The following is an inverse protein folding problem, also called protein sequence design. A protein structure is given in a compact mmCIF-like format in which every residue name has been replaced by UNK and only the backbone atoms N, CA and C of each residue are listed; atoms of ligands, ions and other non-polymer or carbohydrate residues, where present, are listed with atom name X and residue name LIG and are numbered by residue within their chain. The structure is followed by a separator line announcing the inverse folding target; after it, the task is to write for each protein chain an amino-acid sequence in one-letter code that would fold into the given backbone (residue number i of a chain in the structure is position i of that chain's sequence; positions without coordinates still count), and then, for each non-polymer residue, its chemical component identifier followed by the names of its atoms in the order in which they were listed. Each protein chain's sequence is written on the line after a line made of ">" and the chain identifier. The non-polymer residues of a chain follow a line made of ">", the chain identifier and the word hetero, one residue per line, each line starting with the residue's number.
data_IF_098116283851
#
_entry.id   IF_098116283851
#
_cell.length_a   1.000
_cell.length_b   1.000
_cell.length_c   1.000
_cell.angle_alpha   90.00
_cell.angle_beta   90.00
_cell.angle_gamma   90.00
#
_symmetry.space_group_name_H-M   'P 1'
#
loop_
_entity.id
_entity.type
_entity.pdbx_description
1 polymer ?
#
# COMPACT_ATOMS: atom_id res chain seq x y z
N UNK A 1 17.97 -3.99 15.62
CA UNK A 1 17.27 -5.51 14.68
C UNK A 1 16.00 -5.45 13.98
N UNK A 2 15.17 -4.86 14.23
CA UNK A 2 13.63 -4.52 14.13
C UNK A 2 13.39 -3.40 12.21
N UNK A 3 14.75 -2.59 12.83
CA UNK A 3 14.99 -1.07 11.94
C UNK A 3 15.51 -1.62 10.51
N UNK A 4 16.46 -2.62 10.19
CA UNK A 4 17.70 -3.17 9.41
C UNK A 4 16.55 -4.45 8.45
N UNK A 5 15.38 -4.85 9.15
CA UNK A 5 14.27 -5.68 8.54
C UNK A 5 13.33 -4.85 7.46
N UNK A 6 12.73 -3.71 8.59
CA UNK A 6 11.83 -2.69 7.96
C UNK A 6 12.64 -2.55 6.71
N UNK A 7 13.92 -1.69 6.83
CA UNK A 7 14.79 -1.27 5.27
C UNK A 7 14.66 -1.97 4.50
N UNK A 8 14.84 -3.14 4.70
CA UNK A 8 14.82 -4.48 3.51
C UNK A 8 13.37 -4.67 3.10
N UNK A 9 12.30 -4.86 3.67
CA UNK A 9 10.82 -4.87 3.38
C UNK A 9 10.88 -3.85 2.60
N UNK A 10 11.18 -2.55 2.54
CA UNK A 10 10.60 -1.60 2.07
C UNK A 10 11.45 -0.93 0.98
N UNK A 11 12.57 -1.99 0.58
CA UNK A 11 13.38 -1.85 -0.50
C UNK A 11 12.64 -2.95 -1.36
N UNK A 12 12.81 -4.40 -0.88
CA UNK A 12 12.08 -5.52 -1.57
C UNK A 12 11.05 -4.52 -1.89
N UNK A 13 9.48 -4.18 -1.21
CA UNK A 13 8.48 -3.85 -1.84
C UNK A 13 8.45 -2.98 -2.82
N UNK A 14 9.52 -1.91 -2.91
CA UNK A 14 9.55 -0.76 -3.99
C UNK A 14 10.12 -1.21 -5.15
N UNK A 15 11.54 -2.14 -4.45
CA UNK A 15 12.16 -2.65 -6.27
C UNK A 15 13.05 -4.02 -5.78
N UNK A 16 12.61 -4.94 -6.64
CA UNK A 16 12.86 -6.08 -6.48
C UNK A 16 14.81 -6.65 -6.84
N UNK A 17 15.44 -5.25 -6.82
CA UNK A 17 17.01 -5.22 -7.43
C UNK A 17 17.57 -5.64 -5.88
N UNK A 18 17.24 -5.36 -4.86
CA UNK A 18 18.32 -5.52 -3.81
C UNK A 18 17.88 -7.22 -3.25
N UNK A 19 16.59 -8.14 -3.87
CA UNK A 19 16.66 -9.40 -3.62
C UNK A 19 17.13 -10.40 -4.81
N UNK A 20 17.57 -9.79 -6.09
CA UNK A 20 18.11 -10.20 -6.84
C UNK A 20 19.92 -10.37 -6.43
N UNK A 21 20.37 -9.54 -6.13
CA UNK A 21 21.95 -9.51 -5.44
C UNK A 21 21.96 -9.96 -4.16
N UNK A 22 21.37 -10.43 -2.88
CA UNK A 22 21.48 -11.36 -1.69
C UNK A 22 20.01 -11.33 -1.58
N UNK A 23 19.54 -12.74 -1.40
CA UNK A 23 18.46 -13.52 -1.03
C UNK A 23 18.79 -13.86 0.55
N UNK A 24 18.93 -13.44 1.05
CA UNK A 24 19.11 -13.36 2.79
C UNK A 24 18.97 -12.53 3.86
N UNK A 25 18.39 -12.65 4.84
CA UNK A 25 18.15 -11.32 5.86
C UNK A 25 19.21 -10.20 5.99
N UNK A 26 19.32 -8.75 5.99
CA UNK A 26 20.43 -8.59 6.49
C UNK A 26 21.06 -8.43 7.78
N UNK A 27 22.13 -8.34 7.86
CA UNK A 27 23.49 -8.33 8.98
C UNK A 27 24.24 -9.34 8.86
N UNK A 28 24.92 -9.69 9.94
CA UNK A 28 26.42 -10.13 10.14
C UNK A 28 25.92 -12.06 9.76
N UNK A 29 24.81 -12.26 10.69
CA UNK A 29 24.11 -13.05 10.67
C UNK A 29 22.93 -13.61 9.43
N UNK A 30 22.87 -12.79 8.94
CA UNK A 30 21.72 -13.23 7.39
C UNK A 30 22.80 -14.51 6.86
N UNK A 31 23.02 -14.47 6.33
CA UNK A 31 23.76 -15.78 5.08
C UNK A 31 23.51 -16.91 6.18
N UNK A 32 23.82 -17.56 7.63
CA UNK A 32 24.06 -18.30 8.23
C UNK A 32 23.11 -18.63 9.25
N UNK A 33 22.02 -17.36 8.93
CA UNK A 33 20.64 -17.53 9.85
C UNK A 33 20.12 -19.27 9.11
N UNK A 34 20.51 -19.94 10.91
CA UNK A 34 19.38 -21.07 10.71
C UNK A 34 17.76 -21.09 10.79
N UNK A 35 17.04 -22.03 10.07
CA UNK A 35 15.84 -21.94 10.28
C UNK A 35 15.13 -22.05 11.24
N UNK A 36 14.72 -21.54 12.25
CA UNK A 36 13.98 -21.47 13.46
C UNK A 36 12.45 -22.02 12.98
N UNK A 37 12.14 -22.71 13.88
CA UNK A 37 10.64 -23.25 14.14
C UNK A 37 10.14 -22.24 14.87
N UNK A 38 9.13 -21.69 13.91
CA UNK A 38 8.46 -20.23 14.25
C UNK A 38 7.05 -20.78 15.64
N UNK A 39 6.37 -20.01 16.53
CA UNK A 39 5.70 -20.15 17.15
C UNK A 39 4.60 -19.66 16.46
N UNK A 40 3.21 -20.08 16.51
CA UNK A 40 2.32 -19.46 16.10
C UNK A 40 1.67 -18.16 15.97
N UNK A 41 1.96 -17.54 17.18
CA UNK A 41 2.09 -16.01 17.57
C UNK A 41 3.09 -15.34 16.55
N UNK A 42 4.71 -15.89 16.48
CA UNK A 42 5.17 -15.06 15.79
C UNK A 42 5.27 -15.16 14.12
N UNK A 43 3.97 -15.95 13.45
CA UNK A 43 3.39 -16.37 11.93
C UNK A 43 2.77 -15.27 12.33
N UNK A 44 1.25 -15.48 13.04
CA UNK A 44 0.61 -14.25 12.76
C UNK A 44 0.71 -12.62 12.87
N UNK A 45 2.15 -12.19 13.64
CA UNK A 45 2.47 -11.07 13.91
C UNK A 45 3.64 -10.59 12.42
N UNK A 46 4.13 -11.70 12.23
CA UNK A 46 4.80 -11.30 10.60
C UNK A 46 4.15 -10.91 9.97
N UNK A 47 2.71 -12.13 9.56
CA UNK A 47 1.56 -11.31 8.61
C UNK A 47 0.89 -9.56 8.95
N UNK A 48 1.03 -9.53 9.77
CA UNK A 48 0.22 -8.17 10.68
C UNK A 48 1.66 -7.10 9.97
N UNK A 49 3.15 -7.72 10.35
CA UNK A 49 3.71 -7.00 9.89
C UNK A 49 3.50 -6.37 8.69
N UNK A 50 3.79 -7.56 8.01
CA UNK A 50 3.98 -7.55 6.37
C UNK A 50 2.83 -6.65 5.71
N UNK A 51 1.62 -6.84 6.01
CA UNK A 51 0.67 -6.21 5.81
C UNK A 51 0.80 -4.55 6.42
N UNK A 52 1.06 -4.15 7.31
CA UNK A 52 1.60 -2.93 7.94
C UNK A 52 2.68 -2.09 7.02
N UNK A 53 3.74 -3.05 6.66
CA UNK A 53 4.84 -2.25 5.66
C UNK A 53 4.37 -2.11 4.34
N UNK A 54 3.80 -3.27 3.86
CA UNK A 54 3.36 -3.39 2.38
C UNK A 54 2.62 -1.34 2.26
N UNK A 55 1.59 -1.27 3.04
CA UNK A 55 1.24 -0.20 3.09
C UNK A 55 1.32 0.91 3.76
N UNK A 56 2.73 1.05 4.48
CA UNK A 56 3.41 2.22 4.98
C UNK A 56 2.07 2.86 6.12
N UNK A 57 1.59 1.83 7.14
CA UNK A 57 0.65 2.28 7.79
C UNK A 57 1.42 2.26 8.97
N UNK A 58 1.13 3.13 10.19
CA UNK A 58 1.89 2.80 11.81
C UNK A 58 0.74 2.16 12.62
N UNK A 59 1.02 1.19 13.50
CA UNK A 59 0.46 0.41 14.53
C UNK A 59 -0.81 0.79 14.78
N UNK A 60 -0.83 1.94 15.25
CA UNK A 60 -1.98 2.47 15.92
C UNK A 60 -3.08 2.99 14.36
N UNK A 61 -2.86 3.01 13.63
CA UNK A 61 -3.87 3.53 12.68
C UNK A 61 -4.37 2.09 11.98
N UNK A 62 -3.44 1.07 11.78
CA UNK A 62 -3.79 -0.08 11.84
C UNK A 62 -4.85 -0.49 12.24
N UNK A 63 -4.51 -0.68 13.85
CA UNK A 63 -5.39 -1.01 14.86
C UNK A 63 -7.07 -0.62 14.74
N UNK A 64 -6.77 0.57 14.77
CA UNK A 64 -8.04 1.22 14.04
C UNK A 64 -9.06 1.20 12.91
N UNK A 65 -8.05 0.69 12.18
CA UNK A 65 -8.39 0.35 10.94
C UNK A 65 -9.35 -1.27 10.71
N UNK A 66 -8.75 -2.33 12.13
CA UNK A 66 -9.07 -3.47 11.99
C UNK A 66 -10.53 -2.76 12.55
N UNK A 67 -10.74 -2.22 13.75
CA UNK A 67 -11.53 -2.01 14.49
C UNK A 67 -12.62 -1.41 14.15
N UNK A 68 -12.46 -0.64 12.66
CA UNK A 68 -13.70 -0.05 12.09
C UNK A 68 -13.73 -1.61 10.68
N UNK A 69 -12.85 -2.48 10.70
CA UNK A 69 -13.21 -3.85 9.83
C UNK A 69 -13.96 -4.39 10.46
N UNK A 70 -13.66 -4.98 11.71
CA UNK A 70 -14.63 -5.64 12.41
C UNK A 70 -16.13 -5.70 12.81
N UNK A 71 -16.20 -3.79 12.67
CA UNK A 71 -17.66 -3.23 13.22
C UNK A 71 -18.43 -3.57 11.72
N UNK A 72 -17.75 -3.93 10.69
CA UNK A 72 -18.86 -3.68 9.33
C UNK A 72 -19.27 -5.23 8.83
N UNK A 73 -20.47 -5.49 8.55
CA UNK A 73 -21.03 -6.87 8.23
C UNK A 73 -20.09 -7.09 6.82
N UNK A 74 -19.85 -8.74 7.10
CA UNK A 74 -18.91 -9.31 6.06
C UNK A 74 -17.68 -10.02 6.92
N UNK A 75 -16.66 -10.01 5.91
CA UNK A 75 -15.15 -10.65 5.96
C UNK A 75 -14.53 -9.87 6.77
N UNK A 76 -14.08 -10.00 8.05
CA UNK A 76 -13.39 -8.90 8.57
C UNK A 76 -11.77 -8.53 8.00
N UNK A 77 -11.03 -9.24 7.45
CA UNK A 77 -9.86 -9.68 6.63
C UNK A 77 -10.11 -9.07 5.59
N UNK A 78 -11.18 -9.23 4.58
CA UNK A 78 -11.83 -8.50 3.41
C UNK A 78 -11.65 -6.94 3.64
N UNK A 79 -12.35 -6.80 4.45
CA UNK A 79 -12.77 -5.28 4.36
C UNK A 79 -11.62 -4.85 5.33
N UNK A 80 -10.82 -5.28 5.99
CA UNK A 80 -9.47 -4.73 6.66
C UNK A 80 -8.64 -4.30 5.01
N UNK A 81 -8.40 -5.11 4.29
CA UNK A 81 -7.61 -4.87 3.03
C UNK A 81 -8.21 -3.76 2.09
N UNK A 82 -9.54 -4.20 1.72
CA UNK A 82 -10.62 -2.53 1.02
C UNK A 82 -10.01 -1.47 1.76
N UNK A 83 -10.30 -1.36 3.63
CA UNK A 83 -9.79 0.01 4.35
C UNK A 83 -8.34 0.47 3.43
N UNK A 84 -7.16 -0.73 3.36
CA UNK A 84 -6.02 -0.33 3.12
C UNK A 84 -5.74 0.30 1.52
N UNK A 85 -6.50 -0.71 0.28
CA UNK A 85 -6.56 -0.43 -0.59
C UNK A 85 -7.55 1.16 -1.05
N UNK A 86 -8.50 1.53 0.10
CA UNK A 86 -8.89 2.87 -0.62
C UNK A 86 -8.23 4.20 0.10
N UNK A 87 -7.08 3.62 0.38
CA UNK A 87 -6.50 5.02 1.28
C UNK A 87 -5.68 5.96 -0.32
N UNK A 88 -5.99 7.57 -0.14
CA UNK A 88 -5.51 7.75 -1.16
C UNK A 88 -3.74 8.02 -1.82
N UNK A 89 -3.23 7.78 -0.44
CA UNK A 89 -1.47 7.50 -0.92
C UNK A 89 -1.81 6.00 -1.60
N UNK A 90 -2.18 4.95 -1.40
CA UNK A 90 -2.19 4.03 -1.80
C UNK A 90 -2.88 3.94 -3.72
N UNK A 91 -3.98 4.56 -3.50
CA UNK A 91 -4.91 4.79 -4.90
C UNK A 91 -3.67 5.69 -5.72
N UNK A 92 -3.10 6.80 -5.38
CA UNK A 92 -2.09 7.15 -6.58
C UNK A 92 -1.02 6.15 -6.81
N UNK A 93 -0.31 5.57 -6.21
CA UNK A 93 0.40 4.30 -6.46
C UNK A 93 -0.13 3.86 -7.37
N UNK A 94 -1.27 2.69 -7.27
CA UNK A 94 -2.05 1.96 -7.86
C UNK A 94 -2.45 2.66 -9.60
N UNK A 95 -2.49 4.05 -9.40
CA UNK A 95 -2.99 4.84 -10.47
C UNK A 95 -1.58 4.94 -11.71
N UNK A 96 -0.55 4.81 -11.04
CA UNK A 96 0.89 4.65 -11.66
C UNK A 96 1.32 5.70 -11.80
N UNK A 97 0.77 7.26 -10.99
CA UNK A 97 1.18 8.51 -10.95
C UNK A 97 2.54 8.67 -9.97
N UNK A 98 2.98 7.45 -9.28
CA UNK A 98 4.35 7.28 -8.54
C UNK A 98 5.09 5.95 -8.56
N UNK A 99 6.11 5.25 -8.62
CA UNK A 99 6.58 3.80 -8.89
C UNK A 99 6.59 3.29 -7.29
N UNK A 100 6.33 4.16 -6.42
CA UNK A 100 6.54 3.73 -5.15
C UNK A 100 5.18 4.26 -4.15
N UNK A 101 4.85 3.30 -3.11
CA UNK A 101 3.41 3.90 -2.58
C UNK A 101 4.29 4.88 -1.55
N UNK A 102 5.65 5.07 -1.10
CA UNK A 102 6.60 6.12 -0.53
C UNK A 102 6.46 7.12 -1.36
N UNK A 103 6.62 7.59 -2.59
CA UNK A 103 6.94 8.15 -3.55
C UNK A 103 5.52 9.17 -3.96
N UNK A 104 4.17 8.13 -4.02
CA UNK A 104 2.70 8.32 -4.07
C UNK A 104 2.56 9.23 -2.66
N UNK A 105 2.99 8.64 -1.51
CA UNK A 105 2.36 9.54 -0.11
C UNK A 105 3.21 10.96 -0.07
N UNK A 106 4.42 11.32 -0.37
CA UNK A 106 4.94 12.17 -0.76
C UNK A 106 4.25 13.46 -1.38
N UNK A 107 3.92 12.54 -2.48
CA UNK A 107 2.90 13.26 -3.79
C UNK A 107 1.63 14.16 -2.95
N UNK A 108 1.01 13.08 -2.26
CA UNK A 108 -0.36 13.55 -1.42
C UNK A 108 0.30 14.50 -0.32
N UNK A 109 1.05 14.71 0.29
CA UNK A 109 1.31 15.18 1.42
C UNK A 109 1.89 16.73 1.25
N UNK A 110 2.86 16.52 -0.19
CA UNK A 110 3.30 17.88 -0.48
C UNK A 110 2.14 18.60 -1.17
N UNK A 111 0.41 18.21 -1.49
CA UNK A 111 -0.43 19.20 -2.13
C UNK A 111 -0.67 18.83 -3.79
N UNK A 112 0.09 17.77 -4.28
CA UNK A 112 0.23 17.61 -5.97
C UNK A 112 -0.58 16.95 -6.36
N UNK A 113 -1.83 16.35 -5.37
CA UNK A 113 -3.13 15.37 -5.70
C UNK A 113 -4.57 16.41 -5.00
N UNK A 114 -5.39 16.22 -6.13
CA UNK A 114 -6.58 16.66 -6.07
C UNK A 114 -7.37 15.20 -5.85
N UNK A 115 -8.53 15.37 -5.15
CA UNK A 115 -9.88 14.88 -4.98
C UNK A 115 -10.99 15.56 -5.49
N UNK A 116 -11.71 15.59 -6.18
CA UNK A 116 -13.13 15.65 -6.79
C UNK A 116 -12.56 17.74 -6.73
N UNK A 117 -11.02 17.51 -7.53
CA UNK A 117 -11.36 18.88 -8.17
C UNK A 117 -10.77 19.89 -6.67
N UNK A 118 -10.57 19.32 -5.74
CA UNK A 118 -9.86 19.96 -4.20
C UNK A 118 -8.80 19.17 -3.91
N UNK A 119 -7.83 20.34 -3.63
CA UNK A 119 -6.42 19.52 -3.10
C UNK A 119 -6.97 18.81 -1.88
N UNK A 120 -5.92 17.73 -1.82
CA UNK A 120 -6.12 16.84 -0.42
C UNK A 120 -4.27 16.62 -0.19
N UNK A 121 -4.30 17.12 0.81
CA UNK A 121 -2.70 16.64 1.73
C UNK A 121 -2.89 15.48 2.75
N UNK A 122 -3.89 14.51 2.84
CA UNK A 122 -3.89 13.84 3.73
C UNK A 122 -4.07 12.82 2.85
N UNK A 123 -2.69 12.16 3.47
CA UNK A 123 -2.36 10.31 2.88
C UNK A 123 -3.62 9.19 3.39
N UNK A 124 -3.89 10.01 4.55
CA UNK A 124 -4.44 8.30 4.76
C UNK A 124 -6.27 8.76 4.55
N UNK A 125 -6.59 10.15 3.83
CA UNK A 125 -7.97 10.18 3.10
C UNK A 125 -8.52 8.82 2.54
N UNK A 126 -9.80 8.33 2.86
CA UNK A 126 -10.89 7.03 2.52
C UNK A 126 -11.58 7.67 1.10
N UNK A 127 -11.18 6.99 0.11
CA UNK A 127 -11.86 7.86 -1.58
C UNK A 127 -13.22 6.55 -1.30
N UNK A 128 -14.18 6.71 -2.04
CA UNK A 128 -15.09 6.46 -1.87
C UNK A 128 -14.92 6.08 -3.42
N UNK A 129 -16.61 4.90 -4.26
CA UNK A 129 -16.58 4.49 -5.29
C UNK A 129 -17.06 6.52 -6.10
N UNK A 130 -16.60 6.86 -7.15
CA UNK A 130 -16.70 7.42 -7.93
C UNK A 130 -16.17 8.73 -7.59
N UNK A 131 -15.01 9.07 -6.35
CA UNK A 131 -14.31 10.12 -6.50
C UNK A 131 -13.29 10.29 -7.64
N UNK A 132 -13.46 11.41 -7.98
CA UNK A 132 -12.16 11.52 -8.80
C UNK A 132 -10.85 11.95 -8.29
N UNK A 133 -9.38 11.12 -8.89
CA UNK A 133 -8.64 11.61 -7.91
C UNK A 133 -7.19 12.25 -9.13
N UNK A 134 -7.07 13.30 -9.26
CA UNK A 134 -6.05 14.19 -10.24
C UNK A 134 -5.05 14.09 -9.93
N UNK A 135 -4.07 14.65 -10.53
CA UNK A 135 -3.14 15.83 -10.52
C UNK A 135 -3.04 17.36 -10.49
N UNK A 136 -3.04 17.82 -9.77
CA UNK A 136 -2.75 19.13 -9.76
C UNK A 136 -2.06 19.75 -10.97
N UNK A 137 -2.63 20.84 -11.47
CA UNK A 137 -2.63 21.24 -12.87
C UNK A 137 -0.89 21.90 -12.60
N UNK A 138 -0.17 22.80 -11.81
CA UNK A 138 1.29 23.19 -11.70
C UNK A 138 2.37 21.56 -11.32
N UNK A 139 1.61 20.35 -10.99
CA UNK A 139 2.75 19.43 -10.58
C UNK A 139 2.07 18.41 -12.09
N UNK A 140 1.65 18.71 -12.72
CA UNK A 140 1.64 17.86 -14.22
C UNK A 140 2.73 17.35 -15.13
N UNK A 141 3.60 18.73 -14.97
CA UNK A 141 5.15 18.93 -15.64
C UNK A 141 6.68 17.67 -14.58
N UNK A 142 6.09 17.69 -13.66
CA UNK A 142 7.41 16.90 -12.44
C UNK A 142 7.74 15.86 -13.44
N UNK A 143 8.49 15.96 -13.15
CA UNK A 143 9.39 14.34 -14.05
C UNK A 143 9.35 13.42 -13.30
N UNK A 144 9.09 13.26 -11.90
CA UNK A 144 8.25 12.15 -11.07
C UNK A 144 7.19 11.34 -11.56
N UNK A 145 6.35 12.31 -12.11
CA UNK A 145 4.76 12.23 -12.42
C UNK A 145 5.49 11.55 -13.86
N UNK A 146 5.32 11.99 -14.96
CA UNK A 146 5.82 11.77 -16.72
C UNK A 146 6.84 10.65 -16.39
N UNK A 147 7.67 10.36 -15.78
CA UNK A 147 8.61 9.41 -15.64
C UNK A 147 7.87 7.95 -15.25
N UNK A 148 7.11 7.94 -14.30
CA UNK A 148 5.73 7.26 -14.19
C UNK A 148 5.31 6.72 -14.66
N UNK A 149 4.37 7.57 -15.24
CA UNK A 149 3.11 6.92 -16.54
C UNK A 149 3.60 6.66 -17.68
N UNK A 150 4.92 7.18 -18.01
CA UNK A 150 5.37 6.21 -19.13
C UNK A 150 5.92 5.05 -19.35
N UNK A 151 5.71 4.67 -18.11
CA UNK A 151 5.71 3.17 -17.85
C UNK A 151 4.14 2.41 -17.88
N UNK A 152 4.66 1.40 -18.66
CA UNK A 152 3.12 0.67 -18.93
C UNK A 152 2.81 -0.25 -17.46
N UNK A 153 2.30 0.98 -16.52
CA UNK A 153 1.80 0.39 -15.37
C UNK A 153 0.42 -0.12 -15.85
N UNK A 154 -0.03 -1.66 -15.20
CA UNK A 154 -1.49 -2.32 -16.01
C UNK A 154 -2.36 -1.44 -14.26
N UNK A 155 -3.10 -0.67 -14.78
CA UNK A 155 -3.83 0.14 -13.69
C UNK A 155 -4.49 -1.15 -13.20
N UNK A 156 -5.33 -1.51 -12.19
CA UNK A 156 -6.24 -2.14 -11.49
C UNK A 156 -7.45 -2.07 -12.35
N UNK A 157 -8.45 -2.89 -12.26
CA UNK A 157 -9.71 -2.74 -12.87
C UNK A 157 -10.66 -2.17 -12.16
N UNK A 158 -10.63 -2.04 -11.10
CA UNK A 158 -11.20 -1.14 -10.04
C UNK A 158 -10.85 0.08 -10.10
N UNK A 159 -10.07 0.87 -10.67
CA UNK A 159 -9.78 2.26 -11.03
C UNK A 159 -9.51 2.12 -12.51
N UNK A 160 -9.99 3.22 -13.23
CA UNK A 160 -10.04 3.89 -14.52
C UNK A 160 -8.52 4.93 -14.20
N UNK A 161 -7.93 5.43 -15.34
CA UNK A 161 -7.08 6.53 -15.61
C UNK A 161 -7.03 6.55 -16.88
N UNK A 162 -7.35 8.10 -16.71
CA UNK A 162 -7.00 9.27 -18.46
C UNK A 162 -5.70 9.83 -18.52
N UNK A 163 -5.03 9.51 -19.08
CA UNK A 163 -3.68 10.03 -19.44
C UNK A 163 -3.82 11.75 -19.85
N UNK A 164 -4.82 11.43 -20.53
CA UNK A 164 -4.97 13.06 -21.11
C UNK A 164 -5.60 14.41 -20.32
N UNK A 165 -5.99 13.91 -19.41
CA UNK A 165 -6.17 14.46 -18.27
C UNK A 165 -5.40 14.63 -16.94
N UNK A 166 -4.85 13.20 -17.01
CA UNK A 166 -4.02 13.11 -15.46
C UNK A 166 -4.79 12.52 -14.60
N UNK A 167 -5.73 12.37 -14.46
CA UNK A 167 -7.21 11.87 -13.87
C UNK A 167 -8.04 10.70 -14.23
N UNK A 168 -7.73 9.55 -12.65
CA UNK A 168 -8.22 8.61 -12.57
C UNK A 168 -9.85 8.42 -11.92
N UNK A 169 -10.44 7.89 -12.14
CA UNK A 169 -11.74 7.47 -10.75
C UNK A 169 -11.86 5.88 -9.91
N UNK A 170 -12.47 6.21 -8.99
CA UNK A 170 -12.71 4.86 -8.52
C UNK A 170 -13.76 4.21 -8.40
N UNK A 171 -14.10 3.17 -9.58
CA UNK A 171 -15.08 2.50 -10.74
C UNK A 171 -15.53 1.25 -8.90
N UNK A 172 -14.88 0.94 -8.27
CA UNK A 172 -15.67 -0.29 -7.22
C UNK A 172 -14.55 -0.13 -6.07
N UNK A 173 -15.28 -1.11 -5.58
CA UNK A 173 -14.54 -1.76 -4.11
C UNK A 173 -13.85 -2.64 -4.60
N UNK A 174 -12.21 -2.88 -4.73
CA UNK A 174 -11.44 -4.01 -4.86
C UNK A 174 -11.64 -5.29 -3.98
N UNK A 175 -12.31 -6.32 -4.74
CA UNK A 175 -12.32 -7.78 -4.68
C UNK A 175 -10.82 -8.01 -3.91
N UNK A 176 -10.92 -9.02 -3.23
CA UNK A 176 -9.75 -9.71 -2.78
C UNK A 176 -8.64 -10.31 -3.64
N UNK A 177 -9.27 -11.00 -4.89
CA UNK A 177 -8.43 -11.53 -5.81
C UNK A 177 -8.07 -10.14 -7.04
N UNK A 178 -8.52 -8.97 -6.44
CA UNK A 178 -8.13 -7.82 -7.58
C UNK A 178 -6.98 -7.28 -6.56
N UNK A 179 -6.62 -7.50 -5.39
CA UNK A 179 -5.61 -7.34 -4.65
C UNK A 179 -4.27 -8.23 -4.76
N UNK A 180 -3.54 -7.56 -4.92
CA UNK A 180 -1.87 -8.71 -5.55
C UNK A 180 -1.62 -9.08 -4.59
N UNK A 181 -1.31 -8.15 -3.30
CA UNK A 181 -0.25 -8.71 -2.54
C UNK A 181 -0.59 -9.87 -1.89
N UNK A 182 0.11 -10.62 -1.76
CA UNK A 182 0.05 -12.11 -0.99
C UNK A 182 -0.09 -11.40 0.47
N UNK A 183 -1.04 -11.45 1.17
CA UNK A 183 -1.22 -11.29 2.58
C UNK A 183 -2.42 -12.40 3.43
N UNK A 184 -2.26 -12.94 4.08
CA UNK A 184 -3.18 -13.97 4.84
C UNK A 184 -3.89 -13.07 5.88
N UNK A 185 -4.26 -12.94 5.54
CA UNK A 185 -5.51 -11.66 6.17
C UNK A 185 -6.06 -12.52 7.61
N UNK A 186 -6.50 -13.66 7.50
CA UNK A 186 -6.82 -14.67 8.44
C UNK A 186 -6.00 -14.59 10.05
N UNK A 187 -5.09 -14.91 9.55
CA UNK A 187 -3.76 -15.07 10.56
C UNK A 187 -3.67 -13.32 11.24
N UNK A 188 -3.87 -12.19 10.73
CA UNK A 188 -3.92 -11.05 10.68
C UNK A 188 -5.37 -11.38 11.63
N UNK A 189 -6.74 -11.39 11.55
CA UNK A 189 -7.37 -11.20 12.56
C UNK A 189 -7.66 -12.27 13.44
N UNK A 190 -6.98 -13.68 13.35
CA UNK A 190 -6.98 -14.37 14.86
C UNK A 190 -5.96 -13.45 15.88
N UNK A 191 -4.93 -12.67 15.38
CA UNK A 191 -4.05 -11.62 16.28
C UNK A 191 -4.53 -11.08 16.88
N UNK A 192 -5.43 -10.49 16.33
CA UNK A 192 -6.22 -9.56 17.01
C UNK A 192 -8.00 -9.91 17.82
N UNK A 193 -8.06 -11.03 17.59
CA UNK A 193 -8.68 -11.86 17.96
C UNK A 193 -8.76 -12.27 19.70
N UNK A 194 -7.24 -12.35 19.72
CA UNK A 194 -6.88 -13.00 20.87
C UNK A 194 -6.68 -11.79 22.36
#
# INVERSE_FOLDING_TARGET
>A
HLDFRRQRQMCIRDSDKALEKKNYPPGMHGPNKRRMKRSEYATQLAEKQKAKYTYGILEKQFSNMFKKASAKSGITGEILLQLCEQRLDNVVFRLGVSPSRRGARQLVSHRHITVNGKIVNIPSYSLKVGDLVGVREKSKSMVIITSSLSSENQVNEWLYWDNNTLTGEVKSIPNREQISENIKEQLIVELYSK
#
